data_IF_115465974583
#
_entry.id   IF_115465974583
#
_cell.length_a   1.000
_cell.length_b   1.000
_cell.length_c   1.000
_cell.angle_alpha   90.00
_cell.angle_beta   90.00
_cell.angle_gamma   90.00
#
_symmetry.space_group_name_H-M   'P 1'
#
loop_
_entity.id
_entity.type
_entity.pdbx_description
1 polymer ?
#
# COMPACT_ATOMS: atom_id res chain seq x y z
N UNK A 1 -19.81 -6.91 0.53
CA UNK A 1 -18.80 -6.30 -0.30
C UNK A 1 -18.79 -5.60 -2.10
N UNK A 2 -18.70 -4.70 -2.01
CA UNK A 2 -18.72 -3.89 -3.47
C UNK A 2 -17.75 -3.45 -3.96
N UNK A 3 -17.21 -3.88 -5.13
CA UNK A 3 -15.63 -3.76 -5.44
C UNK A 3 -16.13 -3.28 -7.07
N UNK A 4 -14.94 -2.12 -7.43
CA UNK A 4 -14.81 -1.69 -9.13
C UNK A 4 -13.39 -2.63 -9.35
N UNK A 5 -13.40 -3.07 -10.49
CA UNK A 5 -12.39 -4.03 -10.97
C UNK A 5 -11.83 -3.52 -12.03
N UNK A 6 -10.66 -2.97 -12.56
CA UNK A 6 -10.07 -2.37 -13.62
C UNK A 6 -9.88 -3.64 -14.70
N UNK A 7 -9.76 -2.67 -15.78
CA UNK A 7 -10.02 -3.17 -17.14
C UNK A 7 -8.34 -3.96 -16.85
N UNK A 8 -7.39 -3.61 -16.39
CA UNK A 8 -6.22 -4.38 -16.80
C UNK A 8 -6.11 -5.73 -15.92
N UNK A 9 -7.15 -6.12 -15.18
CA UNK A 9 -7.10 -7.25 -14.37
C UNK A 9 -7.79 -8.34 -15.38
N UNK A 10 -8.39 -7.90 -16.58
CA UNK A 10 -9.50 -8.54 -17.45
C UNK A 10 -8.13 -8.72 -18.62
N UNK A 11 -6.97 -7.60 -19.38
CA UNK A 11 -6.35 -7.77 -20.34
C UNK A 11 -5.49 -8.41 -20.02
N UNK A 12 -4.69 -8.29 -18.51
CA UNK A 12 -3.49 -9.51 -18.31
C UNK A 12 -3.75 -11.08 -18.18
N UNK A 13 -5.49 -11.12 -18.36
CA UNK A 13 -5.11 -12.57 -18.49
C UNK A 13 -5.34 -13.16 -19.48
N UNK A 14 -5.49 -12.22 -20.78
CA UNK A 14 -5.37 -12.69 -22.19
C UNK A 14 -3.95 -12.42 -22.88
N UNK A 15 -3.38 -12.23 -22.27
CA UNK A 15 -2.02 -11.74 -23.23
C UNK A 15 -0.89 -13.41 -23.44
N UNK A 16 -1.26 -14.11 -23.82
CA UNK A 16 -0.95 -15.21 -24.31
C UNK A 16 0.36 -15.00 -24.60
N UNK A 17 0.96 -14.29 -25.03
CA UNK A 17 2.11 -14.58 -25.44
C UNK A 17 3.13 -13.58 -23.64
N UNK A 18 2.49 -13.56 -23.12
CA UNK A 18 3.65 -12.92 -21.45
C UNK A 18 3.76 -14.92 -20.88
N UNK A 19 4.95 -14.60 -20.43
CA UNK A 19 5.29 -15.87 -19.07
C UNK A 19 4.22 -16.03 -18.13
N UNK A 20 3.82 -14.77 -17.92
CA UNK A 20 2.92 -15.02 -16.43
C UNK A 20 1.61 -15.12 -16.93
N UNK A 21 1.05 -15.26 -18.10
CA UNK A 21 -0.35 -14.83 -18.38
C UNK A 21 -1.52 -16.43 -17.37
N UNK A 22 -0.81 -17.78 -17.43
CA UNK A 22 -1.21 -18.53 -16.68
C UNK A 22 -1.63 -18.11 -15.10
N UNK A 23 -0.74 -17.30 -14.31
CA UNK A 23 -1.07 -16.81 -13.13
C UNK A 23 -1.99 -15.25 -13.22
N UNK A 24 -2.26 -15.07 -14.33
CA UNK A 24 -3.06 -13.66 -14.06
C UNK A 24 -4.62 -14.49 -14.33
N UNK A 25 -4.72 -15.54 -15.16
CA UNK A 25 -5.57 -16.74 -15.30
C UNK A 25 -6.20 -16.92 -14.29
N UNK A 26 -5.29 -17.86 -13.53
CA UNK A 26 -6.09 -18.56 -12.41
C UNK A 26 -6.37 -16.93 -11.16
N UNK A 27 -5.55 -15.93 -11.09
CA UNK A 27 -6.08 -14.74 -10.68
C UNK A 27 -7.76 -14.47 -10.78
N UNK A 28 -8.10 -14.32 -11.71
CA UNK A 28 -9.02 -14.08 -12.20
C UNK A 28 -10.01 -15.21 -11.92
N UNK A 29 -9.93 -16.05 -11.70
CA UNK A 29 -10.59 -17.37 -11.67
C UNK A 29 -10.99 -17.57 -10.19
N UNK A 30 -10.04 -17.02 -9.08
CA UNK A 30 -10.01 -17.05 -8.12
C UNK A 30 -11.34 -15.42 -7.83
N UNK A 31 -11.08 -14.86 -8.38
CA UNK A 31 -12.14 -13.47 -8.59
C UNK A 31 -13.36 -14.42 -8.62
N UNK A 32 -13.40 -14.50 -9.94
CA UNK A 32 -14.33 -15.29 -10.45
C UNK A 32 -15.54 -15.56 -9.85
N UNK A 33 -14.99 -16.68 -8.54
CA UNK A 33 -15.43 -17.42 -7.34
C UNK A 33 -15.92 -16.95 -6.52
N UNK A 34 -15.74 -15.29 -6.19
CA UNK A 34 -15.68 -14.93 -4.90
C UNK A 34 -17.20 -14.15 -4.65
N UNK A 35 -17.96 -14.25 -3.67
CA UNK A 35 -19.22 -13.66 -3.57
C UNK A 35 -19.28 -12.32 -3.37
N UNK A 36 -18.48 -11.06 -4.21
CA UNK A 36 -18.40 -10.24 -4.63
C UNK A 36 -19.38 -9.16 -5.69
N UNK A 37 -19.97 -8.09 -5.34
CA UNK A 37 -20.82 -7.10 -6.27
C UNK A 37 -19.99 -6.78 -7.12
N UNK A 38 -19.43 -7.00 -8.34
CA UNK A 38 -18.31 -6.34 -8.96
C UNK A 38 -18.82 -5.08 -9.86
N UNK A 39 -18.51 -4.05 -9.89
CA UNK A 39 -18.39 -2.85 -10.69
C UNK A 39 -17.12 -2.34 -11.57
N UNK A 40 -17.61 -1.98 -13.10
CA UNK A 40 -16.47 -1.66 -14.03
C UNK A 40 -16.92 0.23 -14.40
N UNK A 41 -16.18 0.70 -14.52
CA UNK A 41 -16.21 2.03 -15.26
C UNK A 41 -16.97 1.61 -16.56
N UNK A 42 -17.58 2.42 -17.67
CA UNK A 42 -18.29 2.39 -18.81
C UNK A 42 -17.11 1.54 -19.93
N UNK A 43 -15.93 2.74 -19.81
CA UNK A 43 -14.49 2.60 -20.89
C UNK A 43 -13.96 1.27 -20.22
N UNK A 44 -14.12 0.68 -18.80
CA UNK A 44 -13.19 -0.16 -19.02
C UNK A 44 -14.22 -1.48 -19.42
N UNK A 45 -15.33 -1.65 -19.06
CA UNK A 45 -16.28 -2.80 -19.46
C UNK A 45 -16.51 -2.73 -20.84
N UNK A 46 -16.12 -1.54 -21.66
CA UNK A 46 -15.83 -1.76 -23.35
C UNK A 46 -14.86 -2.55 -23.46
N UNK A 47 -14.04 -2.07 -22.93
CA UNK A 47 -12.43 -2.06 -23.18
C UNK A 47 -12.13 -3.56 -22.75
N UNK A 48 -12.87 -4.61 -21.59
CA UNK A 48 -12.70 -5.66 -21.38
C UNK A 48 -13.26 -6.65 -22.99
N UNK A 49 -14.56 -6.21 -22.64
CA UNK A 49 -15.33 -7.00 -24.33
C UNK A 49 -14.58 -6.64 -25.40
N UNK A 50 -13.91 -5.73 -25.59
CA UNK A 50 -13.06 -5.17 -27.15
C UNK A 50 -11.81 -5.89 -26.95
N UNK A 51 -11.01 -6.17 -25.71
CA UNK A 51 -9.65 -7.49 -25.78
C UNK A 51 -10.55 -8.51 -25.63
N UNK A 52 -11.03 -9.14 -25.22
CA UNK A 52 -12.09 -10.18 -25.07
C UNK A 52 -12.31 -10.58 -27.06
N UNK A 53 -12.56 -9.81 -27.77
CA UNK A 53 -13.01 -10.19 -29.26
C UNK A 53 -11.61 -10.07 -29.94
N UNK A 54 -10.70 -9.40 -29.51
CA UNK A 54 -9.71 -9.19 -30.08
C UNK A 54 -8.48 -10.53 -30.03
N UNK A 55 -8.41 -11.28 -28.64
CA UNK A 55 -7.08 -11.85 -28.24
C UNK A 55 -7.91 -12.90 -27.73
N UNK A 56 -9.40 -13.41 -27.38
CA UNK A 56 -10.30 -14.31 -26.36
C UNK A 56 -10.04 -15.80 -27.15
N UNK A 57 -9.77 -15.92 -28.49
CA UNK A 57 -9.42 -17.11 -29.69
C UNK A 57 -7.74 -17.54 -29.30
N UNK A 58 -6.88 -16.31 -28.39
CA UNK A 58 -5.95 -17.48 -28.04
C UNK A 58 -5.56 -18.02 -26.66
N UNK A 59 -6.10 -17.81 -25.49
CA UNK A 59 -6.32 -18.39 -25.01
C UNK A 59 -7.30 -19.89 -24.86
N UNK A 60 -6.96 -20.21 -23.53
CA UNK A 60 -7.59 -21.76 -23.36
C UNK A 60 -9.37 -21.81 -23.19
N UNK A 61 -10.01 -22.65 -23.34
CA UNK A 61 -11.50 -22.54 -23.11
C UNK A 61 -11.99 -22.00 -21.78
N UNK A 62 -11.30 -22.84 -20.89
CA UNK A 62 -11.44 -22.76 -19.21
C UNK A 62 -11.03 -21.30 -18.96
N UNK A 63 -10.30 -20.41 -19.60
CA UNK A 63 -9.83 -18.83 -19.21
C UNK A 63 -10.74 -18.44 -19.84
N UNK A 64 -11.22 -18.49 -21.44
CA UNK A 64 -12.66 -17.78 -21.64
C UNK A 64 -14.06 -17.66 -21.15
N UNK A 65 -14.31 -19.06 -20.19
CA UNK A 65 -15.44 -19.32 -19.84
C UNK A 65 -15.17 -17.95 -18.65
N UNK A 66 -13.88 -18.11 -17.60
CA UNK A 66 -13.84 -17.46 -16.82
C UNK A 66 -14.29 -16.16 -16.85
N UNK A 67 -13.52 -15.55 -17.89
CA UNK A 67 -13.65 -13.90 -18.51
C UNK A 67 -14.30 -13.40 -18.65
N UNK A 68 -15.71 -14.21 -18.96
CA UNK A 68 -17.25 -13.92 -19.43
C UNK A 68 -18.32 -14.43 -18.51
N UNK A 69 -17.45 -15.29 -17.67
CA UNK A 69 -18.27 -15.88 -15.96
C UNK A 69 -18.19 -14.35 -15.47
N UNK A 70 -16.73 -13.98 -15.09
CA UNK A 70 -16.72 -12.42 -14.38
C UNK A 70 -17.08 -11.45 -15.00
N UNK A 71 -16.89 -11.07 -16.36
CA UNK A 71 -17.53 -9.88 -17.01
C UNK A 71 -18.92 -9.47 -17.22
N UNK A 72 -20.12 -10.99 -17.03
CA UNK A 72 -21.28 -10.83 -17.51
C UNK A 72 -22.10 -10.69 -15.62
N UNK A 73 -20.87 -10.70 -14.73
CA UNK A 73 -21.42 -10.28 -13.45
C UNK A 73 -21.34 -8.87 -13.13
N UNK A 74 -20.38 -8.20 -13.92
CA UNK A 74 -19.88 -6.90 -13.43
C UNK A 74 -21.01 -5.90 -13.93
N UNK A 75 -21.22 -4.93 -12.73
CA UNK A 75 -22.09 -3.48 -12.79
C UNK A 75 -22.01 -2.70 -13.52
N UNK A 76 -21.91 -1.56 -14.24
CA UNK A 76 -21.13 -0.70 -14.92
C UNK A 76 -21.40 0.68 -14.45
N UNK A 77 -20.58 1.24 -13.83
CA UNK A 77 -20.68 2.55 -13.45
C UNK A 77 -21.04 4.05 -14.79
N UNK A 78 -22.47 4.24 -14.90
CA UNK A 78 -22.69 5.38 -15.51
C UNK A 78 -21.58 6.64 -15.16
N UNK A 79 -21.60 7.46 -16.16
CA UNK A 79 -20.07 8.43 -15.94
C UNK A 79 -21.28 9.35 -16.47
N UNK A 80 -21.73 10.07 -15.11
CA UNK A 80 -22.25 11.49 -15.62
C UNK A 80 -21.52 13.26 -15.20
N UNK A 81 -22.10 14.15 -15.74
CA UNK A 81 -21.37 15.68 -15.21
C UNK A 81 -20.82 15.42 -14.04
N UNK A 82 -21.38 14.79 -12.79
CA UNK A 82 -21.07 14.98 -11.56
C UNK A 82 -19.61 14.03 -11.60
N UNK A 83 -19.81 12.76 -12.00
CA UNK A 83 -18.17 12.18 -11.99
C UNK A 83 -17.34 12.79 -12.25
N UNK A 84 -17.62 13.13 -13.89
CA UNK A 84 -16.59 14.40 -14.19
C UNK A 84 -16.26 15.38 -13.19
N UNK A 85 -17.29 15.95 -12.37
CA UNK A 85 -16.73 17.28 -11.48
C UNK A 85 -16.01 16.76 -10.96
N UNK A 86 -16.73 15.83 -9.96
CA UNK A 86 -15.41 14.79 -8.64
C UNK A 86 -13.93 14.14 -9.06
N UNK A 87 -14.09 13.82 -10.24
CA UNK A 87 -13.22 13.05 -11.04
C UNK A 87 -12.20 14.32 -11.11
N UNK A 88 -12.24 15.41 -11.12
CA UNK A 88 -11.37 16.91 -11.48
C UNK A 88 -10.61 17.18 -10.30
N UNK A 89 -11.13 16.71 -9.79
CA UNK A 89 -10.39 16.91 -7.95
C UNK A 89 -9.34 16.36 -7.89
N UNK A 90 -9.05 15.47 -8.42
CA UNK A 90 -7.53 13.98 -8.22
C UNK A 90 -6.43 14.69 -9.03
N UNK A 91 -5.17 14.29 -8.28
CA UNK A 91 -4.00 14.40 -9.49
C UNK A 91 -3.64 13.32 -9.94
N UNK A 92 -4.52 12.56 -10.32
CA UNK A 92 -4.31 11.03 -10.58
C UNK A 92 -4.10 11.25 -12.46
N UNK A 93 -4.03 10.38 -13.32
CA UNK A 93 -4.33 10.06 -14.54
C UNK A 93 -5.85 10.47 -14.99
N UNK A 94 -6.12 10.62 -16.59
CA UNK A 94 -7.56 11.14 -16.35
C UNK A 94 -8.61 9.34 -16.05
N UNK A 95 -8.29 8.13 -16.44
CA UNK A 95 -9.01 7.19 -16.29
C UNK A 95 -9.15 6.84 -15.07
N UNK A 96 -8.25 6.63 -14.30
CA UNK A 96 -7.70 6.99 -12.85
C UNK A 96 -8.68 7.52 -11.85
N UNK A 97 -8.92 8.46 -12.39
CA UNK A 97 -9.77 10.02 -11.68
C UNK A 97 -11.69 9.63 -11.81
N UNK A 98 -11.62 9.25 -12.94
CA UNK A 98 -12.83 8.71 -12.94
C UNK A 98 -12.89 7.08 -12.38
N UNK A 99 -12.30 6.35 -12.55
CA UNK A 99 -12.51 5.28 -11.72
C UNK A 99 -12.75 5.16 -9.89
N UNK A 100 -11.52 6.43 -9.50
CA UNK A 100 -11.65 6.60 -8.69
C UNK A 100 -13.52 7.45 -7.98
N UNK A 101 -13.69 7.94 -8.73
CA UNK A 101 -14.90 9.03 -8.29
C UNK A 101 -16.15 7.94 -8.75
N UNK A 102 -15.89 7.27 -9.71
CA UNK A 102 -17.07 6.57 -9.32
C UNK A 102 -17.49 5.41 -8.59
N UNK A 103 -16.06 4.82 -8.14
CA UNK A 103 -16.08 4.45 -6.73
C UNK A 103 -16.69 4.73 -5.36
N UNK A 104 -16.45 6.05 -5.42
CA UNK A 104 -16.66 7.38 -4.16
C UNK A 104 -18.64 7.52 -4.28
N UNK A 105 -18.62 7.63 -5.85
CA UNK A 105 -20.29 7.97 -6.22
C UNK A 105 -21.72 7.07 -5.79
N UNK A 106 -20.66 5.46 -6.28
CA UNK A 106 -21.86 4.66 -5.56
C UNK A 106 -21.34 3.72 -4.59
N UNK A 107 -21.00 4.56 -3.62
CA UNK A 107 -20.38 3.80 -2.36
C UNK A 107 -19.94 2.67 -2.20
N UNK A 108 -18.77 2.50 -2.94
CA UNK A 108 -17.99 0.91 -3.48
C UNK A 108 -16.81 0.92 -2.08
N UNK A 109 -16.73 -0.10 -1.83
CA UNK A 109 -15.50 -0.62 -0.70
C UNK A 109 -14.43 -0.58 -1.15
N UNK A 110 -14.06 -0.57 -2.06
CA UNK A 110 -12.67 -0.75 -3.43
C UNK A 110 -12.97 -0.80 -4.24
N UNK A 111 -10.86 -0.61 -5.15
CA UNK A 111 -10.70 -0.75 -6.29
C UNK A 111 -9.40 -1.90 -6.10
N UNK A 112 -10.01 -2.72 -7.18
CA UNK A 112 -8.96 -3.78 -7.19
C UNK A 112 -8.12 -3.82 -9.11
N UNK A 113 -7.10 -3.75 -8.55
CA UNK A 113 -6.50 -3.29 -10.22
C UNK A 113 -4.81 -3.92 -9.87
N UNK A 114 -4.20 -4.36 -11.19
CA UNK A 114 -2.92 -4.97 -10.88
C UNK A 114 -2.31 -3.56 -11.03
N UNK A 115 -2.22 -2.20 -10.85
CA UNK A 115 -1.53 -1.27 -10.65
C UNK A 115 -2.10 -0.49 -9.84
N UNK A 116 -2.58 -0.63 -8.67
CA UNK A 116 -2.33 0.14 -7.34
C UNK A 116 -1.45 1.30 -7.13
N UNK A 117 -0.51 1.53 -7.78
CA UNK A 117 0.57 2.34 -7.25
C UNK A 117 -0.19 3.97 -8.30
N UNK A 118 -0.91 3.46 -9.05
CA UNK A 118 -1.57 4.29 -10.01
C UNK A 118 -2.63 5.74 -9.20
N UNK A 119 -2.96 4.74 -8.25
CA UNK A 119 -4.22 5.54 -7.48
C UNK A 119 -3.43 6.38 -6.54
N UNK A 120 -2.00 6.09 -5.96
CA UNK A 120 -0.97 6.67 -4.65
C UNK A 120 -1.14 7.98 -4.66
N UNK A 121 -1.61 8.54 -3.71
CA UNK A 121 -1.67 10.48 -3.56
C UNK A 121 -0.13 10.51 -3.02
N UNK A 122 -0.03 10.03 -1.84
CA UNK A 122 0.84 10.34 -0.78
C UNK A 122 2.05 9.13 -1.36
N UNK A 123 3.57 9.35 -0.69
CA UNK A 123 4.41 8.72 -0.14
C UNK A 123 3.95 7.39 0.80
N UNK A 124 3.14 7.62 1.53
CA UNK A 124 2.25 6.68 2.56
C UNK A 124 1.60 5.22 1.74
N UNK A 125 0.68 6.33 0.98
CA UNK A 125 -0.17 5.25 0.03
C UNK A 125 1.03 3.96 -0.55
N UNK A 126 1.71 4.28 -1.53
CA UNK A 126 3.07 3.40 -1.98
C UNK A 126 3.30 2.63 -0.70
N UNK A 127 4.06 2.82 0.26
CA UNK A 127 4.67 2.27 1.52
C UNK A 127 3.80 1.33 1.75
N UNK A 128 2.22 1.70 2.01
CA UNK A 128 1.16 0.80 2.45
C UNK A 128 1.05 -0.50 1.52
N UNK A 129 0.87 -0.12 0.42
CA UNK A 129 0.86 -0.80 -0.68
C UNK A 129 2.19 -1.96 -0.89
N UNK A 130 3.09 -1.53 -0.35
CA UNK A 130 4.20 -2.49 -0.76
C UNK A 130 4.05 -3.44 0.31
N UNK A 131 4.16 -2.79 1.61
CA UNK A 131 3.91 -4.16 2.76
C UNK A 131 2.18 -4.90 3.06
N UNK A 132 1.05 -3.87 2.72
CA UNK A 132 0.19 -4.59 3.14
C UNK A 132 -0.71 -5.06 1.44
N UNK A 133 -0.15 -4.77 0.52
CA UNK A 133 -0.49 -4.96 -0.91
C UNK A 133 -1.90 -3.94 -1.01
N UNK A 134 -2.51 -3.27 -0.45
CA UNK A 134 -3.49 -2.38 -0.70
C UNK A 134 -3.21 -0.61 0.36
N UNK A 135 -3.93 0.04 0.03
CA UNK A 135 -4.38 1.16 1.15
C UNK A 135 -5.66 2.14 1.34
N UNK A 136 -5.53 2.48 2.27
CA UNK A 136 -7.12 3.77 2.17
C UNK A 136 -7.16 4.85 1.56
N UNK A 137 -8.06 5.07 0.47
CA UNK A 137 -8.24 6.59 0.57
C UNK A 137 -9.22 6.90 1.17
N UNK A 138 -8.60 8.20 1.97
CA UNK A 138 -9.98 8.41 2.94
C UNK A 138 -10.02 10.02 2.09
N UNK A 139 -11.73 10.20 2.23
CA UNK A 139 -11.78 11.28 1.51
C UNK A 139 -13.00 12.06 2.87
N UNK A 140 -12.70 13.32 2.90
CA UNK A 140 -13.57 14.29 4.45
C UNK A 140 -14.82 15.01 3.16
N UNK A 141 -16.08 14.85 3.27
CA UNK A 141 -16.87 15.68 2.93
C UNK A 141 -17.43 16.27 4.19
N UNK A 142 -16.99 17.64 4.10
CA UNK A 142 -17.66 18.66 5.13
C UNK A 142 -19.25 18.65 4.78
N UNK A 143 -20.44 18.62 5.71
CA UNK A 143 -21.52 18.58 5.20
C UNK A 143 -21.67 20.44 5.78
N UNK A 144 -21.93 21.20 4.75
CA UNK A 144 -22.13 22.70 4.76
C UNK A 144 -23.30 22.94 5.50
N UNK A 145 -24.42 22.26 5.18
CA UNK A 145 -25.33 22.92 6.65
C UNK A 145 -25.81 22.10 7.89
N UNK A 146 -24.49 21.16 8.43
CA UNK A 146 -24.37 20.87 9.57
C UNK A 146 -23.48 21.22 10.17
N UNK A 147 -22.59 21.50 9.54
CA UNK A 147 -20.99 21.66 9.99
C UNK A 147 -20.28 19.73 10.40
N UNK A 148 -21.00 18.90 9.77
CA UNK A 148 -20.18 17.60 10.63
C UNK A 148 -19.68 16.88 9.01
N UNK A 149 -18.11 16.58 9.16
CA UNK A 149 -17.17 16.00 8.25
C UNK A 149 -17.60 14.26 8.11
N UNK A 150 -18.32 13.51 7.43
CA UNK A 150 -18.61 12.41 6.49
C UNK A 150 -16.94 12.08 6.43
N UNK A 151 -16.46 11.20 6.86
CA UNK A 151 -15.28 10.60 6.02
C UNK A 151 -15.61 8.93 5.52
N UNK A 152 -15.50 9.10 4.18
CA UNK A 152 -15.50 8.46 3.05
C UNK A 152 -14.60 7.51 3.05
N UNK A 153 -14.31 5.86 3.37
CA UNK A 153 -13.01 5.17 3.27
C UNK A 153 -13.08 4.26 2.30
N UNK A 154 -12.13 4.77 0.50
CA UNK A 154 -11.97 3.38 -0.17
C UNK A 154 -10.96 2.57 0.07
N UNK A 155 -10.54 1.50 -0.32
CA UNK A 155 -9.72 0.93 -0.22
C UNK A 155 -8.98 0.71 -1.69
N UNK A 156 -7.80 1.00 -1.94
CA UNK A 156 -6.99 0.32 -3.22
C UNK A 156 -6.29 -0.72 -3.16
N UNK A 157 -6.98 -2.08 -3.52
CA UNK A 157 -5.89 -3.27 -3.46
C UNK A 157 -5.33 -4.04 -4.86
N UNK A 158 -4.25 -4.47 -5.01
CA UNK A 158 -3.57 -5.14 -5.88
C UNK A 158 -4.56 -6.59 -5.84
N UNK A 159 -4.77 -6.74 -6.84
CA UNK A 159 -5.22 -8.04 -7.16
C UNK A 159 -4.76 -9.39 -5.67
N UNK A 160 -3.60 -9.46 -5.96
CA UNK A 160 -3.32 -10.71 -4.84
C UNK A 160 -3.49 -10.28 -3.26
N UNK A 161 -3.18 -9.17 -3.21
CA UNK A 161 -3.58 -8.70 -1.59
C UNK A 161 -5.56 -8.73 -1.56
N UNK A 162 -6.25 -8.09 -2.05
CA UNK A 162 -7.25 -8.45 -2.44
C UNK A 162 -7.83 -9.70 -2.22
N UNK A 163 -7.14 -10.63 -3.04
CA UNK A 163 -7.79 -12.26 -2.58
C UNK A 163 -7.10 -12.95 -1.30
N UNK A 164 -6.09 -12.42 -0.98
CA UNK A 164 -5.54 -12.43 0.46
C UNK A 164 -6.58 -12.15 1.27
N UNK A 165 -7.04 -11.00 1.87
CA UNK A 165 -7.44 -10.62 2.84
C UNK A 165 -9.05 -10.85 2.54
N UNK A 166 -9.77 -10.87 1.41
CA UNK A 166 -11.38 -11.68 1.80
C UNK A 166 -11.25 -13.33 1.75
N UNK A 167 -9.78 -14.35 2.06
CA UNK A 167 -10.03 -15.38 2.28
C UNK A 167 -9.42 -15.49 3.92
N UNK A 168 -9.45 -14.35 4.58
CA UNK A 168 -9.50 -14.14 6.17
C UNK A 168 -10.72 -13.35 6.65
N UNK A 169 -11.66 -13.16 5.85
CA UNK A 169 -12.59 -12.49 6.21
C UNK A 169 -13.76 -12.94 7.96
N UNK A 170 -12.73 -12.58 8.82
CA UNK A 170 -13.25 -12.22 10.34
C UNK A 170 -13.08 -11.16 10.43
N UNK A 171 -12.19 -10.51 9.29
CA UNK A 171 -11.67 -8.80 9.67
C UNK A 171 -12.93 -7.93 9.35
N UNK A 172 -13.00 -7.98 11.65
CA UNK A 172 -13.27 -6.54 12.37
C UNK A 172 -12.10 -5.66 11.40
N UNK A 173 -12.57 -5.11 10.99
CA UNK A 173 -11.32 -3.71 10.45
C UNK A 173 -11.15 -3.55 11.98
N UNK A 174 -9.80 -3.51 11.87
CA UNK A 174 -9.02 -2.94 13.40
C UNK A 174 -9.22 -1.39 13.43
N UNK A 175 -10.05 -0.96 14.60
CA UNK A 175 -9.98 -0.31 16.02
C UNK A 175 -8.99 1.19 15.50
N UNK A 176 -9.89 1.88 15.76
CA UNK A 176 -9.14 3.78 16.32
C UNK A 176 -8.10 3.01 17.36
N UNK A 177 -7.13 3.41 17.32
CA UNK A 177 -5.79 3.55 18.09
C UNK A 177 -5.85 4.48 18.36
N UNK A 178 -5.91 4.71 19.94
CA UNK A 178 -5.15 5.96 20.78
C UNK A 178 -3.85 5.70 21.01
N UNK A 179 -3.45 6.63 21.18
CA UNK A 179 -2.26 6.90 21.42
C UNK A 179 -0.54 6.76 22.29
N UNK A 180 0.28 6.47 21.24
CA UNK A 180 1.44 6.91 21.42
C UNK A 180 2.09 6.92 22.98
N UNK A 181 3.35 5.95 23.25
CA UNK A 181 4.69 6.00 24.06
C UNK A 181 5.09 4.47 24.05
N UNK A 182 6.55 4.54 23.91
CA UNK A 182 7.63 3.27 23.89
C UNK A 182 8.80 3.28 23.53
N UNK A 183 9.54 3.84 22.79
CA UNK A 183 10.73 4.31 22.30
C UNK A 183 10.79 5.86 21.87
N UNK A 184 12.36 6.02 22.30
CA UNK A 184 13.05 7.29 21.95
C UNK A 184 14.68 7.23 21.73
N UNK A 185 14.29 7.63 20.45
CA UNK A 185 16.21 7.27 20.14
C UNK A 185 16.54 8.38 20.68
N UNK A 186 17.92 8.31 21.39
CA UNK A 186 18.52 9.74 22.35
C UNK A 186 19.97 10.09 20.87
N UNK A 187 20.33 8.74 21.34
CA UNK A 187 22.03 9.42 20.23
C UNK A 187 22.43 8.04 18.90
N UNK A 188 22.64 8.96 17.96
CA UNK A 188 23.02 8.03 16.23
C UNK A 188 24.38 8.14 16.25
N UNK A 189 25.58 7.70 15.95
CA UNK A 189 26.72 8.01 15.18
C UNK A 189 26.82 6.94 14.28
N UNK A 190 27.33 7.21 12.86
CA UNK A 190 27.70 5.95 11.72
C UNK A 190 29.04 7.08 11.77
N UNK A 191 30.15 6.10 11.61
CA UNK A 191 31.62 5.94 10.69
C UNK A 191 31.56 5.58 9.74
N UNK A 192 32.15 6.40 8.46
CA UNK A 192 31.94 5.33 7.21
C UNK A 192 33.40 5.30 6.61
N UNK A 193 34.35 4.50 6.66
CA UNK A 193 35.96 4.23 6.83
C UNK A 193 35.83 3.22 5.43
N UNK A 194 36.38 3.84 4.35
CA UNK A 194 36.38 2.79 3.17
C UNK A 194 35.52 2.11 2.36
N UNK A 195 35.50 0.25 3.18
CA UNK A 195 34.91 -0.51 2.67
C UNK A 195 33.58 -1.05 3.62
N UNK A 196 33.85 -0.22 5.00
CA UNK A 196 33.18 -0.74 6.13
C UNK A 196 32.93 0.54 6.38
N UNK A 197 31.39 0.06 7.01
CA UNK A 197 30.95 1.35 8.14
C UNK A 197 30.72 0.97 9.45
N UNK A 198 30.55 1.65 10.60
CA UNK A 198 30.09 1.53 12.03
C UNK A 198 29.14 2.38 12.00
N UNK A 199 28.24 2.01 12.93
CA UNK A 199 27.06 2.63 13.53
C UNK A 199 27.03 2.11 14.89
N UNK A 200 27.01 3.70 15.61
CA UNK A 200 26.47 3.11 16.98
C UNK A 200 25.49 4.18 17.40
N UNK A 201 24.09 3.09 18.20
CA UNK A 201 22.87 3.58 18.23
C UNK A 201 22.50 3.75 19.85
N UNK A 202 22.05 4.50 20.44
CA UNK A 202 21.44 4.54 21.57
C UNK A 202 20.30 4.86 21.84
N UNK A 203 19.50 3.96 22.44
CA UNK A 203 17.43 4.04 22.50
C UNK A 203 17.34 4.22 24.05
N UNK A 204 16.58 4.75 24.20
CA UNK A 204 15.49 5.07 25.40
C UNK A 204 13.91 4.62 25.21
N UNK A 205 14.30 3.62 26.18
CA UNK A 205 12.83 2.43 26.24
C UNK A 205 12.56 2.63 27.63
N UNK A 206 11.24 3.46 27.35
CA UNK A 206 10.23 3.63 29.04
C UNK A 206 10.93 4.75 29.34
N UNK A 207 10.68 5.86 30.05
CA UNK A 207 11.56 6.82 31.28
C UNK A 207 13.00 6.47 32.08
N UNK A 208 13.09 5.32 32.15
CA UNK A 208 14.82 4.37 33.01
C UNK A 208 15.57 4.16 32.09
N UNK A 209 15.31 2.92 30.81
CA UNK A 209 15.90 2.22 30.22
C UNK A 209 16.81 2.62 28.81
N UNK A 210 17.97 2.67 29.01
CA UNK A 210 19.10 2.89 27.73
C UNK A 210 19.80 1.99 27.40
N UNK A 211 19.46 1.57 26.01
CA UNK A 211 20.59 0.54 25.52
C UNK A 211 21.14 0.86 24.01
N UNK A 212 22.59 0.24 24.16
CA UNK A 212 23.25 0.95 23.45
C UNK A 212 24.18 -0.21 22.71
N UNK A 213 24.28 -0.21 20.97
CA UNK A 213 24.66 -1.09 20.63
C UNK A 213 25.62 -0.73 18.86
N UNK A 214 26.49 -1.16 19.10
CA UNK A 214 27.53 -0.94 18.10
C UNK A 214 27.64 -1.98 16.89
N UNK A 215 27.63 -1.94 15.42
CA UNK A 215 27.71 -2.70 14.88
C UNK A 215 28.58 -2.03 13.57
N UNK A 216 28.85 -3.26 12.79
CA UNK A 216 29.74 -2.95 11.48
C UNK A 216 29.40 -3.41 10.52
N UNK A 217 28.90 -2.90 9.65
CA UNK A 217 28.70 -3.80 8.48
C UNK A 217 29.88 -3.45 7.14
N UNK A 218 29.22 -3.97 5.85
CA UNK A 218 29.65 -3.32 4.50
C UNK A 218 29.24 -1.88 3.61
N UNK A 219 28.19 -1.75 4.29
CA UNK A 219 26.96 -0.26 3.93
C UNK A 219 26.85 0.22 5.57
N UNK A 220 26.97 1.39 5.58
CA UNK A 220 26.48 1.98 6.02
C UNK A 220 24.84 1.59 6.77
N UNK A 221 23.94 0.93 5.92
CA UNK A 221 22.33 0.55 6.14
C UNK A 221 22.78 -0.78 6.53
N UNK A 222 23.92 -2.30 6.24
CA UNK A 222 24.15 -2.66 6.87
C UNK A 222 24.30 -2.91 8.69
N UNK A 223 25.46 -1.81 8.51
CA UNK A 223 26.01 -1.50 10.09
C UNK A 223 24.86 -0.97 11.04
N UNK A 224 24.07 -0.19 10.60
CA UNK A 224 22.70 0.59 10.89
C UNK A 224 21.94 -0.71 11.79
N UNK A 225 21.40 -1.37 10.73
CA UNK A 225 20.77 -3.00 10.76
C UNK A 225 21.14 -3.26 11.94
N UNK A 226 22.40 -4.31 12.21
CA UNK A 226 23.07 -4.76 12.93
C UNK A 226 22.91 -4.42 14.44
N UNK A 227 22.77 -2.75 14.16
CA UNK A 227 23.32 -2.22 15.44
C UNK A 227 21.93 -2.20 16.04
N UNK A 228 20.70 -2.47 15.38
CA UNK A 228 19.00 -2.32 15.93
C UNK A 228 19.25 -3.50 16.06
N UNK A 229 19.25 -4.53 15.48
CA UNK A 229 19.21 -6.02 15.69
C UNK A 229 19.66 -6.51 17.03
N UNK A 230 21.21 -6.21 17.41
CA UNK A 230 21.39 -6.29 18.60
C UNK A 230 20.93 -5.71 20.27
N UNK A 231 20.25 -4.34 19.85
CA UNK A 231 19.65 -3.88 20.87
C UNK A 231 18.16 -4.92 20.98
N UNK A 232 17.23 -5.01 19.72
CA UNK A 232 16.58 -5.81 20.04
C UNK A 232 16.36 -7.46 20.64
N UNK A 233 17.68 -7.82 20.36
CA UNK A 233 18.62 -9.10 20.94
C UNK A 233 18.57 -8.83 22.47
N UNK A 234 19.43 -7.54 22.94
CA UNK A 234 19.42 -7.73 24.50
C UNK A 234 17.80 -7.65 24.85
N UNK A 235 16.57 -7.46 24.54
CA UNK A 235 15.18 -6.93 24.87
C UNK A 235 14.47 -8.70 25.02
N UNK A 236 14.93 -9.58 24.72
CA UNK A 236 14.44 -10.75 24.43
C UNK A 236 13.32 -11.33 25.33
N UNK A 237 12.97 -10.78 26.32
CA UNK A 237 11.64 -11.29 27.34
C UNK A 237 10.27 -10.26 26.57
N UNK A 238 10.61 -9.25 25.18
CA UNK A 238 9.76 -9.07 24.86
C UNK A 238 9.12 -9.62 23.74
N UNK A 239 7.83 -9.28 23.49
CA UNK A 239 7.15 -10.61 22.09
C UNK A 239 7.58 -10.07 20.63
N UNK A 240 7.56 -10.85 19.79
CA UNK A 240 8.67 -10.84 18.53
C UNK A 240 8.47 -9.42 17.79
N UNK A 241 9.13 -8.76 17.66
CA UNK A 241 9.37 -7.72 17.01
C UNK A 241 10.28 -7.68 15.75
N UNK A 242 10.09 -6.97 15.16
CA UNK A 242 10.46 -6.64 13.60
C UNK A 242 10.92 -5.25 13.35
N UNK A 243 12.69 -5.18 12.94
CA UNK A 243 12.50 -3.46 12.18
C UNK A 243 12.09 -3.41 10.59
N UNK A 244 10.62 -2.44 10.45
CA UNK A 244 10.03 -2.27 9.59
C UNK A 244 10.23 -1.15 8.82
N UNK A 245 11.22 -0.13 9.02
CA UNK A 245 12.07 0.43 7.63
C UNK A 245 13.20 1.41 8.99
N UNK A 246 13.98 1.91 8.27
CA UNK A 246 14.51 3.37 8.79
C UNK A 246 14.48 4.09 7.16
N UNK A 247 14.74 5.67 7.46
CA UNK A 247 14.73 6.47 6.35
C UNK A 247 15.87 7.74 7.03
N UNK A 248 16.83 8.12 6.29
CA UNK A 248 17.53 9.71 6.55
C UNK A 248 16.22 10.53 5.47
N UNK A 249 15.71 11.13 5.85
CA UNK A 249 14.74 12.26 4.48
C UNK A 249 16.03 13.03 4.47
N UNK A 250 15.96 13.55 2.81
CA UNK A 250 17.02 14.06 2.29
C UNK A 250 16.60 15.36 2.93
N UNK A 251 17.73 15.55 3.83
CA UNK A 251 18.29 17.02 4.19
C UNK A 251 18.36 17.97 2.76
N UNK A 252 17.28 18.78 3.04
CA UNK A 252 17.67 20.18 1.98
C UNK A 252 19.19 20.18 1.69
N UNK A 253 19.90 19.29 0.57
CA UNK A 253 20.69 19.55 -0.36
C UNK A 253 21.69 20.44 -0.06
N UNK A 254 21.83 20.78 1.24
CA UNK A 254 22.78 22.27 1.24
C UNK A 254 23.74 22.24 2.49
N UNK A 255 25.02 21.44 1.73
CA UNK A 255 26.37 21.40 2.01
C UNK A 255 26.43 20.76 2.99
N UNK A 256 27.65 20.23 3.54
CA UNK A 256 28.64 19.20 4.12
C UNK A 256 28.31 19.11 5.85
N UNK A 257 27.14 20.45 6.51
CA UNK A 257 26.90 20.54 7.78
C UNK A 257 25.31 20.43 8.21
N UNK A 258 24.98 20.14 6.88
CA UNK A 258 22.98 20.23 7.05
C UNK A 258 22.89 18.63 8.12
N UNK A 259 22.22 19.33 8.85
CA UNK A 259 21.69 17.91 9.95
C UNK A 259 20.93 17.00 8.85
N UNK A 260 21.41 15.68 10.10
CA UNK A 260 20.96 14.50 9.07
C UNK A 260 19.67 13.90 10.07
N UNK A 261 18.28 13.98 9.20
CA UNK A 261 17.59 13.71 10.51
C UNK A 261 17.56 11.52 10.22
N UNK A 262 17.52 10.90 11.14
CA UNK A 262 17.43 9.58 10.94
C UNK A 262 16.10 9.09 11.36
N UNK A 263 15.24 8.30 10.56
CA UNK A 263 13.58 8.09 11.02
C UNK A 263 13.94 6.64 11.29
N UNK A 264 13.43 5.72 12.44
CA UNK A 264 13.67 4.34 12.10
C UNK A 264 12.36 4.18 12.91
N UNK A 265 11.67 2.86 12.19
CA UNK A 265 10.69 2.79 11.96
C UNK A 265 10.24 0.88 12.62
N UNK A 266 10.04 0.55 14.10
CA UNK A 266 10.19 -0.44 14.57
C UNK A 266 8.49 -1.34 14.51
N UNK A 267 8.32 -2.36 13.76
CA UNK A 267 7.31 -2.66 14.16
C UNK A 267 6.91 -4.22 15.77
N UNK A 268 6.22 -3.75 16.38
CA UNK A 268 5.71 -4.55 17.62
C UNK A 268 4.05 -4.61 17.67
N UNK A 269 4.02 -6.26 17.78
CA UNK A 269 2.19 -6.73 17.28
C UNK A 269 1.64 -5.98 16.77
N UNK A 270 2.26 -5.62 15.35
CA UNK A 270 1.01 -5.29 14.38
C UNK A 270 1.35 -3.40 14.62
N UNK A 271 1.91 -3.00 15.59
CA UNK A 271 1.82 -1.61 15.93
C UNK A 271 3.11 -1.08 15.03
N UNK A 272 3.32 0.03 14.50
CA UNK A 272 4.80 0.76 13.59
C UNK A 272 4.88 1.67 14.61
N UNK A 273 6.26 2.06 15.37
CA UNK A 273 6.50 3.07 16.18
C UNK A 273 7.88 3.65 15.36
N UNK A 274 7.76 5.21 14.85
CA UNK A 274 8.27 5.73 14.30
C UNK A 274 9.06 6.66 15.00
N UNK A 275 10.26 6.63 15.14
CA UNK A 275 11.35 7.68 16.16
C UNK A 275 12.54 8.31 15.33
N UNK A 276 12.11 9.61 15.43
CA UNK A 276 13.06 10.32 14.52
C UNK A 276 14.29 11.39 15.34
N UNK A 277 15.83 11.00 15.32
CA UNK A 277 16.34 11.87 15.83
C UNK A 277 17.18 13.01 14.68
N UNK A 278 17.58 14.16 15.01
CA UNK A 278 18.46 15.12 14.23
C UNK A 278 19.40 14.69 14.61
N UNK A 279 20.37 14.41 13.75
CA UNK A 279 21.86 14.44 14.26
C UNK A 279 22.23 15.37 13.71
N UNK A 280 24.02 16.27 14.14
CA UNK A 280 24.81 16.36 13.36
C UNK A 280 25.60 15.85 13.14
N UNK A 281 26.44 15.77 11.64
CA UNK A 281 27.62 15.40 10.98
C UNK A 281 28.59 15.55 12.18
#
# INVERSE_FOLDING_TARGET
>A
MHILVTLNVFQNSLTSHDPCWRYYANLLRSLSSRSVIWYMTKPDFEGARSYFVQFGSEIDETCQEVYLSLLSRVQVCHIDDRILEEAALYGLNFPDRIRLACAIDYNLEGIVTYEPQQFALTVEDVYRLQLDGYFPVCMTSECLDAGFCVEKRLHIFSVASFLINLDETSIHLPYQLQSSEVFQLKEFHIICENEISEAAITLQVLDNLQLEATAVGKTPFEAIQLAIDSIIDHCVEMPARRLSSYSIPPATLLGAEAPVAVVICIECAGTTWQVTQKGKR
#
